data_IF_044002146004
#
_entry.id   IF_044002146004
#
_cell.length_a   1.000
_cell.length_b   1.000
_cell.length_c   1.000
_cell.angle_alpha   90.00
_cell.angle_beta   90.00
_cell.angle_gamma   90.00
#
_symmetry.space_group_name_H-M   'P 1'
#
loop_
_entity.id
_entity.type
_entity.pdbx_description
1 polymer ?
#
# COMPACT_ATOMS: atom_id res chain seq x y z
N UNK A 1 5.49 32.50 10.71
CA UNK A 1 4.96 31.20 9.47
C UNK A 1 5.62 30.60 10.32
N UNK A 2 4.84 29.82 11.85
CA UNK A 2 5.67 28.63 12.25
C UNK A 2 5.67 27.73 11.19
N UNK A 3 6.96 26.78 11.51
CA UNK A 3 6.68 25.47 10.25
C UNK A 3 6.03 24.38 10.94
N UNK A 4 5.26 24.17 9.99
CA UNK A 4 4.06 23.78 10.01
C UNK A 4 4.97 21.84 10.19
N UNK A 5 4.75 21.41 11.37
CA UNK A 5 4.75 20.05 11.82
C UNK A 5 4.97 19.07 10.44
N UNK A 6 5.83 17.95 10.06
CA UNK A 6 5.67 17.00 9.98
C UNK A 6 4.71 15.96 11.18
N UNK A 7 4.26 16.48 12.01
CA UNK A 7 3.25 15.69 12.87
C UNK A 7 1.88 15.29 12.20
N UNK A 8 1.68 14.55 11.51
CA UNK A 8 0.10 14.41 11.01
C UNK A 8 -0.04 12.61 10.23
N UNK A 9 1.14 12.15 9.52
CA UNK A 9 1.17 11.67 8.56
C UNK A 9 1.71 9.68 9.11
N UNK A 10 -0.05 8.76 8.97
CA UNK A 10 -0.17 7.75 9.85
C UNK A 10 0.47 7.22 8.44
N UNK A 11 1.57 5.51 9.47
CA UNK A 11 1.39 4.31 8.33
C UNK A 11 0.64 3.53 8.41
N UNK A 12 -0.21 2.98 6.90
CA UNK A 12 -1.50 2.55 6.55
C UNK A 12 -0.83 1.08 6.24
N UNK A 13 -1.27 -0.18 6.51
CA UNK A 13 -1.08 -1.06 5.72
C UNK A 13 -2.03 -1.74 4.21
N UNK A 14 -1.57 -1.47 3.21
CA UNK A 14 -2.54 -1.17 2.27
C UNK A 14 -2.29 -2.90 2.15
N UNK A 15 -3.43 -3.88 1.46
CA UNK A 15 -3.73 -5.22 0.40
C UNK A 15 -4.37 -4.36 -0.73
N UNK A 16 -4.21 -4.86 -1.84
CA UNK A 16 -4.64 -4.86 -3.25
C UNK A 16 -4.55 -6.09 -3.60
N UNK A 17 -6.09 -5.97 -4.13
CA UNK A 17 -6.82 -7.64 -4.78
C UNK A 17 -6.40 -7.13 -6.69
N UNK A 18 -6.24 -8.22 -6.73
CA UNK A 18 -6.32 -7.92 -8.30
C UNK A 18 -6.46 -9.41 -9.08
N UNK A 19 -6.78 -9.60 -10.51
CA UNK A 19 -7.67 -10.78 -10.77
C UNK A 19 -6.57 -10.87 -12.03
N UNK A 20 -6.36 -12.53 -12.30
CA UNK A 20 -5.69 -12.98 -13.32
C UNK A 20 -6.40 -14.32 -13.88
N UNK A 21 -7.12 -13.69 -15.43
CA UNK A 21 -8.15 -14.46 -15.68
C UNK A 21 -9.46 -14.34 -15.09
N UNK A 22 -10.12 -15.81 -14.90
CA UNK A 22 -10.79 -15.84 -13.83
C UNK A 22 -10.50 -15.95 -12.48
N UNK A 23 -9.89 -15.64 -11.98
CA UNK A 23 -9.43 -15.55 -10.17
C UNK A 23 -8.55 -14.73 -9.91
N UNK A 24 -9.36 -14.51 -8.77
CA UNK A 24 -9.27 -13.41 -8.11
C UNK A 24 -7.67 -13.42 -6.67
N UNK A 25 -6.89 -12.62 -6.72
CA UNK A 25 -5.75 -13.16 -6.01
C UNK A 25 -5.23 -11.34 -4.97
N UNK A 26 -4.81 -11.71 -3.90
CA UNK A 26 -4.65 -10.82 -3.17
C UNK A 26 -2.97 -10.46 -2.72
N UNK A 27 -2.01 -9.06 -3.00
CA UNK A 27 -1.17 -9.07 -2.90
C UNK A 27 -0.72 -8.69 -1.23
N UNK A 28 0.41 -8.95 -1.21
CA UNK A 28 1.05 -8.67 0.25
C UNK A 28 0.64 -7.25 0.78
N UNK A 29 0.53 -7.03 1.84
CA UNK A 29 0.08 -5.41 2.02
C UNK A 29 1.66 -4.79 1.62
N UNK A 30 1.16 -3.41 1.09
CA UNK A 30 2.09 -2.40 1.48
C UNK A 30 1.76 -1.26 2.33
N UNK A 31 3.43 -0.91 2.66
CA UNK A 31 3.02 0.26 3.21
C UNK A 31 2.90 1.89 2.58
N UNK A 32 1.40 2.48 3.02
CA UNK A 32 1.50 3.83 2.88
C UNK A 32 1.36 5.02 4.24
N UNK A 33 2.06 5.91 3.83
CA UNK A 33 2.33 7.29 4.53
C UNK A 33 1.30 8.52 4.34
N UNK A 34 -0.27 8.23 4.89
CA UNK A 34 -1.14 9.30 4.83
C UNK A 34 -1.76 10.13 5.77
N UNK A 35 -2.48 11.02 6.06
CA UNK A 35 -3.08 11.86 7.30
C UNK A 35 -3.98 11.16 7.91
N UNK A 36 -4.59 10.48 7.16
CA UNK A 36 -5.96 9.59 6.97
C UNK A 36 -6.14 8.50 6.43
N UNK A 37 -7.24 7.33 6.61
CA UNK A 37 -7.71 6.40 5.43
C UNK A 37 -8.00 6.76 4.60
N UNK A 38 -9.08 8.09 4.43
CA UNK A 38 -9.36 8.74 3.45
C UNK A 38 -8.31 8.96 2.24
N UNK A 39 -7.33 10.00 3.06
CA UNK A 39 -6.53 10.28 2.06
C UNK A 39 -5.32 9.08 1.58
N UNK A 40 -4.91 8.15 2.69
CA UNK A 40 -4.61 6.77 2.01
C UNK A 40 -5.48 6.06 0.80
N UNK A 41 -6.42 5.42 0.96
CA UNK A 41 -7.61 5.72 -0.32
C UNK A 41 -6.89 6.83 -1.03
N UNK A 42 -7.35 7.70 -1.52
CA UNK A 42 -6.91 8.55 -2.38
C UNK A 42 -6.01 8.47 -3.32
N UNK A 43 -5.14 8.23 -2.71
CA UNK A 43 -3.61 7.94 -2.96
C UNK A 43 -3.29 6.64 -3.47
N UNK A 44 -3.94 5.52 -3.23
CA UNK A 44 -4.11 4.53 -4.10
C UNK A 44 -4.54 4.58 -4.83
N UNK A 45 -5.42 5.01 -4.83
CA UNK A 45 -6.69 5.02 -6.13
C UNK A 45 -5.99 6.29 -7.10
N UNK A 46 -5.44 7.22 -6.87
CA UNK A 46 -4.52 8.11 -7.84
C UNK A 46 -3.11 7.26 -8.46
N UNK A 47 -2.56 6.26 -7.47
CA UNK A 47 -1.09 5.65 -7.72
C UNK A 47 -1.92 4.55 -9.13
N UNK A 48 -2.63 4.15 -8.66
CA UNK A 48 -2.92 3.08 -9.55
C UNK A 48 -3.64 3.24 -11.11
N UNK A 49 -4.44 4.81 -11.09
CA UNK A 49 -4.90 5.34 -12.04
C UNK A 49 -3.76 5.64 -13.07
N UNK A 50 -2.98 6.83 -12.10
CA UNK A 50 -1.98 7.05 -12.93
C UNK A 50 -1.00 5.75 -13.64
N UNK A 51 -0.75 4.95 -13.48
CA UNK A 51 -0.06 3.25 -13.69
C UNK A 51 -0.90 2.43 -14.58
N UNK A 52 -2.42 2.96 -15.03
CA UNK A 52 -2.86 2.38 -15.72
C UNK A 52 -3.44 0.95 -14.86
N UNK A 53 -2.93 0.85 -13.92
CA UNK A 53 -3.56 -0.65 -12.76
C UNK A 53 -5.06 -0.42 -12.07
N UNK A 54 -5.60 0.63 -12.53
CA UNK A 54 -7.19 0.61 -11.63
C UNK A 54 -8.06 -0.47 -12.12
N UNK A 55 -7.88 -0.74 -14.01
CA UNK A 55 -8.73 -1.87 -14.20
C UNK A 55 -8.04 -3.54 -13.73
N UNK A 56 -7.14 -3.53 -13.11
CA UNK A 56 -6.29 -4.85 -12.48
C UNK A 56 -6.28 -5.38 -11.33
N UNK A 57 -6.36 -4.25 -10.40
CA UNK A 57 -5.95 -3.83 -9.28
C UNK A 57 -7.03 -3.10 -8.18
N UNK A 58 -7.39 -3.62 -7.34
CA UNK A 58 -8.65 -2.66 -6.59
C UNK A 58 -7.58 -2.79 -4.91
N UNK A 59 -8.31 -1.78 -4.27
CA UNK A 59 -8.47 -1.80 -2.56
C UNK A 59 -9.32 -3.10 -2.46
N UNK A 60 -8.66 -3.57 -1.11
CA UNK A 60 -9.29 -4.66 -0.82
C UNK A 60 -9.46 -4.33 1.05
N UNK A 61 -8.35 -3.97 1.19
CA UNK A 61 -8.28 -3.70 2.89
C UNK A 61 -7.03 -2.49 3.18
N UNK A 62 -7.69 -1.29 4.18
CA UNK A 62 -6.91 -0.56 4.32
C UNK A 62 -6.63 -0.66 5.93
N UNK A 63 -5.99 -1.01 6.71
CA UNK A 63 -5.46 -0.89 8.09
C UNK A 63 -5.62 0.39 8.64
N UNK A 64 -6.16 0.08 10.11
CA UNK A 64 -6.04 1.34 11.06
C UNK A 64 -4.78 2.16 11.11
N UNK A 65 -5.05 3.56 10.96
CA UNK A 65 -3.78 4.12 11.60
C UNK A 65 -2.55 4.10 12.72
N UNK A 66 -1.46 3.36 11.89
CA UNK A 66 -0.32 3.52 12.78
C UNK A 66 0.70 4.38 12.91
N UNK A 67 0.73 4.84 14.27
CA UNK A 67 1.88 5.91 14.79
C UNK A 67 2.85 4.96 13.99
N UNK A 68 4.10 5.99 13.51
CA UNK A 68 5.04 5.61 13.06
C UNK A 68 6.59 5.52 13.74
N UNK A 69 6.37 5.65 14.69
CA UNK A 69 7.24 5.10 16.16
C UNK A 69 6.90 3.85 16.27
N UNK A 70 5.45 3.57 16.96
CA UNK A 70 5.35 2.14 17.26
C UNK A 70 4.87 1.30 16.01
N UNK A 71 4.83 1.82 14.89
CA UNK A 71 5.39 0.31 13.68
C UNK A 71 6.23 -0.36 13.26
N UNK A 72 7.23 1.41 13.61
CA UNK A 72 8.86 0.79 13.58
C UNK A 72 9.22 -0.32 14.72
N UNK A 73 8.83 0.26 16.06
CA UNK A 73 8.92 -0.39 17.09
C UNK A 73 8.70 -2.08 17.30
N UNK A 74 7.21 -2.23 16.24
CA UNK A 74 6.09 -3.67 16.19
C UNK A 74 7.40 -4.77 15.11
N UNK A 75 7.76 -4.07 14.08
CA UNK A 75 8.53 -4.31 12.71
C UNK A 75 10.44 -4.61 13.91
N UNK A 76 10.67 -3.83 14.69
CA UNK A 76 11.83 -4.71 15.04
C UNK A 76 11.59 -5.61 16.65
N UNK A 77 10.72 -5.56 17.40
CA UNK A 77 10.11 -6.54 17.96
C UNK A 77 9.88 -8.08 17.12
N UNK A 78 9.51 -8.12 15.77
CA UNK A 78 9.39 -8.90 15.00
C UNK A 78 7.77 -9.37 15.45
N UNK A 79 7.03 -8.55 15.48
CA UNK A 79 5.54 -8.87 15.74
C UNK A 79 4.32 -8.14 14.50
N UNK A 80 5.46 -7.29 13.33
CA UNK A 80 4.82 -7.24 12.14
C UNK A 80 6.12 -7.05 11.00
N UNK A 81 5.51 -7.73 9.79
CA UNK A 81 6.36 -8.38 9.04
C UNK A 81 6.58 -6.39 8.52
N UNK A 82 8.37 -6.51 7.92
CA UNK A 82 8.36 -5.37 7.58
C UNK A 82 8.02 -5.01 5.75
N UNK A 83 6.88 -4.79 5.25
CA UNK A 83 6.09 -4.14 4.39
C UNK A 83 6.84 -3.25 3.31
N UNK A 84 6.81 -3.75 2.18
CA UNK A 84 7.49 -1.96 1.06
C UNK A 84 6.51 -1.28 0.96
N UNK A 85 7.52 0.16 0.95
CA UNK A 85 6.33 1.28 0.47
C UNK A 85 5.60 0.87 -1.14
N UNK A 86 4.63 1.30 -1.18
CA UNK A 86 3.59 1.06 -2.33
C UNK A 86 4.17 1.92 -3.43
N UNK A 87 4.95 3.14 -2.94
CA UNK A 87 5.37 3.99 -4.03
C UNK A 87 6.76 3.23 -4.41
N UNK A 88 7.66 2.33 -3.62
CA UNK A 88 8.57 1.61 -4.31
C UNK A 88 8.45 1.08 -5.29
N UNK A 89 7.34 0.20 -5.93
CA UNK A 89 6.87 -0.36 -6.71
C UNK A 89 6.18 0.75 -8.26
N UNK A 90 6.70 0.42 -9.14
CA UNK A 90 6.26 1.10 -10.55
C UNK A 90 5.55 -0.12 -11.26
N UNK A 91 4.80 0.65 -11.95
CA UNK A 91 3.74 0.19 -12.86
C UNK A 91 4.30 -1.30 -13.58
N UNK A 92 5.64 -1.71 -13.89
CA UNK A 92 6.09 -2.63 -14.43
C UNK A 92 6.51 -3.95 -13.06
N UNK A 93 6.59 -3.67 -12.29
CA UNK A 93 6.69 -4.43 -10.97
C UNK A 93 5.31 -4.56 -10.45
N UNK A 94 3.95 -3.91 -11.10
CA UNK A 94 2.62 -4.55 -10.78
C UNK A 94 2.33 -5.59 -11.68
N UNK A 95 2.94 -5.63 -12.97
CA UNK A 95 2.45 -6.23 -13.78
C UNK A 95 3.45 -7.33 -13.94
N UNK A 96 4.39 -7.25 -13.63
CA UNK A 96 4.98 -9.05 -12.86
C UNK A 96 4.33 -9.92 -11.98
N UNK A 97 3.64 -8.90 -10.91
CA UNK A 97 2.98 -9.82 -10.09
C UNK A 97 1.52 -9.84 -10.95
N UNK A 98 0.88 -9.61 -11.50
CA UNK A 98 0.15 -10.44 -12.53
C UNK A 98 0.46 -11.40 -13.35
N UNK A 99 1.69 -11.63 -13.75
CA UNK A 99 2.49 -12.56 -15.30
C UNK A 99 3.23 -13.35 -13.96
N UNK A 100 3.49 -13.09 -12.87
CA UNK A 100 3.95 -14.34 -11.65
C UNK A 100 3.24 -15.64 -11.86
N UNK A 101 2.18 -15.93 -12.18
CA UNK A 101 1.24 -16.95 -12.00
C UNK A 101 1.73 -18.10 -12.97
N UNK A 102 2.22 -17.62 -14.13
CA UNK A 102 2.98 -18.53 -15.64
C UNK A 102 3.75 -18.94 -15.26
N UNK A 103 4.53 -19.72 -14.09
CA UNK A 103 5.49 -20.72 -14.11
C UNK A 103 5.48 -21.99 -13.18
#
# INVERSE_FOLDING_TARGET
MVFDLEEGLYIFEITLGYRVGESEYMTVPFILRADDANEAEEMVQEYLEINQLANSFWIVEISDPFDPEEYQTHVDEGEKERWDQLEDYSAEDFLEILHSDDM
#
